data_IF_435547984777
#
_entry.id   IF_435547984777
#
_cell.length_a   1.000
_cell.length_b   1.000
_cell.length_c   1.000
_cell.angle_alpha   90.00
_cell.angle_beta   90.00
_cell.angle_gamma   90.00
#
_symmetry.space_group_name_H-M   'P 1'
#
loop_
_entity.id
_entity.type
_entity.pdbx_description
1 polymer ?
#
# COMPACT_ATOMS: atom_id res chain seq x y z
N UNK A 1 -1.59 25.74 -2.58
CA UNK A 1 -1.26 24.77 -3.82
C UNK A 1 0.35 24.93 -3.75
N UNK A 2 1.04 24.09 -3.66
CA UNK A 2 2.48 23.75 -3.57
C UNK A 2 2.62 23.23 -5.13
N UNK A 3 3.69 24.01 -5.81
CA UNK A 3 3.65 24.04 -7.12
C UNK A 3 4.27 22.30 -7.43
N UNK A 4 3.95 21.32 -8.17
CA UNK A 4 4.64 19.66 -8.46
C UNK A 4 5.49 19.42 -8.73
N UNK A 5 6.66 20.33 -8.39
CA UNK A 5 8.04 20.58 -8.39
C UNK A 5 8.68 20.84 -7.17
N UNK A 6 8.31 21.64 -6.67
CA UNK A 6 9.30 21.80 -4.99
C UNK A 6 10.22 20.92 -4.32
N UNK A 7 9.18 19.33 -4.39
CA UNK A 7 10.10 18.37 -3.70
C UNK A 7 11.13 18.10 -4.45
N UNK A 8 10.94 17.75 -6.13
CA UNK A 8 12.50 17.54 -6.79
C UNK A 8 13.28 18.31 -6.96
N UNK A 9 12.87 19.69 -6.56
CA UNK A 9 14.12 20.94 -6.64
C UNK A 9 15.22 20.93 -5.63
N UNK A 10 14.75 19.90 -4.58
CA UNK A 10 15.34 19.93 -3.73
C UNK A 10 16.67 18.65 -3.76
N UNK A 11 16.25 17.44 -4.98
CA UNK A 11 16.96 16.22 -5.21
C UNK A 11 18.37 16.60 -6.55
N UNK A 12 19.25 16.37 -5.33
CA UNK A 12 20.60 16.31 -5.89
C UNK A 12 20.99 14.64 -6.67
N UNK A 13 20.28 14.40 -7.38
CA UNK A 13 20.96 12.98 -8.04
C UNK A 13 21.95 12.68 -8.11
N UNK A 14 22.85 13.19 -7.79
CA UNK A 14 24.35 13.22 -7.70
C UNK A 14 24.56 12.63 -6.33
N UNK A 15 23.74 13.08 -5.23
CA UNK A 15 23.99 12.58 -3.67
C UNK A 15 23.19 11.31 -2.99
N UNK A 16 23.72 10.78 -2.47
CA UNK A 16 23.64 9.97 -1.53
C UNK A 16 21.94 10.45 -0.38
N UNK A 17 21.10 9.93 -0.86
CA UNK A 17 19.67 10.01 -0.02
C UNK A 17 19.83 9.96 1.85
N UNK A 18 21.14 9.03 1.94
CA UNK A 18 20.80 8.47 3.43
C UNK A 18 22.32 8.92 3.57
N UNK A 19 23.06 10.49 3.34
CA UNK A 19 24.34 10.90 3.51
C UNK A 19 24.26 11.90 4.58
N UNK A 20 24.79 11.90 5.59
CA UNK A 20 24.59 12.65 6.84
C UNK A 20 25.01 14.04 6.53
N UNK A 21 26.15 14.66 5.76
CA UNK A 21 26.26 15.72 5.42
C UNK A 21 25.61 16.87 4.85
N UNK A 22 24.69 16.90 4.61
CA UNK A 22 23.74 17.95 3.76
C UNK A 22 22.50 17.76 3.05
N UNK A 23 22.29 16.92 1.87
CA UNK A 23 21.54 16.38 1.07
C UNK A 23 20.37 15.92 1.87
N UNK A 24 19.19 16.69 1.86
CA UNK A 24 17.88 16.62 2.55
C UNK A 24 16.77 16.32 1.06
N UNK A 25 16.99 14.89 0.91
CA UNK A 25 15.77 14.45 0.09
C UNK A 25 14.31 14.70 0.82
N UNK A 26 13.76 15.30 0.29
CA UNK A 26 12.23 15.47 0.96
C UNK A 26 11.62 14.59 0.52
N UNK A 27 11.01 13.55 1.76
CA UNK A 27 10.35 12.26 0.91
C UNK A 27 10.81 10.99 1.46
N UNK A 28 12.03 11.25 1.93
CA UNK A 28 13.21 9.91 2.12
C UNK A 28 13.46 9.86 3.44
N UNK A 29 13.48 9.30 4.02
CA UNK A 29 14.15 8.76 5.29
C UNK A 29 14.81 7.44 5.40
N UNK A 30 15.69 8.13 5.88
CA UNK A 30 16.96 6.68 6.07
C UNK A 30 17.04 6.07 7.39
N UNK A 31 17.53 4.64 7.73
CA UNK A 31 17.89 4.37 9.52
C UNK A 31 19.16 4.76 9.46
N UNK A 32 20.11 5.78 10.35
CA UNK A 32 21.63 5.89 10.64
C UNK A 32 22.10 4.76 11.61
N UNK A 33 22.21 3.25 11.86
CA UNK A 33 22.77 1.95 12.35
C UNK A 33 23.94 2.61 13.14
N UNK A 34 23.91 2.28 14.36
CA UNK A 34 25.21 2.57 15.16
C UNK A 34 26.72 1.59 14.68
N UNK A 35 27.70 2.27 14.67
CA UNK A 35 28.70 1.60 14.52
C UNK A 35 29.01 1.72 13.22
N UNK A 36 29.66 0.21 12.17
CA UNK A 36 30.55 0.55 11.01
C UNK A 36 29.43 0.24 9.63
N UNK A 37 27.97 0.29 10.12
CA UNK A 37 27.22 -0.35 9.21
C UNK A 37 26.36 0.60 8.45
N UNK A 38 26.22 0.41 6.94
CA UNK A 38 25.96 1.14 6.10
C UNK A 38 24.09 1.74 6.18
N UNK A 39 24.26 3.35 6.35
CA UNK A 39 23.01 3.80 6.22
C UNK A 39 21.81 3.42 5.13
N UNK A 40 20.72 3.34 5.24
CA UNK A 40 19.65 2.68 4.33
C UNK A 40 18.33 3.73 4.47
N UNK A 41 17.58 3.43 3.14
CA UNK A 41 16.75 3.94 3.11
C UNK A 41 15.41 2.88 3.74
N UNK A 42 14.53 3.36 4.73
CA UNK A 42 13.79 2.70 5.64
C UNK A 42 12.49 3.15 5.30
N UNK A 43 12.41 4.93 4.68
CA UNK A 43 11.12 4.98 4.09
C UNK A 43 10.83 5.60 2.93
N UNK A 44 9.57 5.69 1.90
CA UNK A 44 10.33 6.50 1.03
C UNK A 44 8.18 7.43 1.00
N UNK A 45 8.03 8.16 1.13
CA UNK A 45 6.64 9.31 1.55
C UNK A 45 6.95 10.21 0.56
N UNK A 46 5.98 9.89 -0.77
CA UNK A 46 6.05 10.75 -1.43
C UNK A 46 5.02 11.51 -2.39
N UNK A 47 3.92 11.44 -1.03
CA UNK A 47 2.62 11.67 -1.21
C UNK A 47 2.01 12.84 -2.28
N UNK A 48 1.22 13.64 -2.99
CA UNK A 48 1.10 14.46 -3.73
C UNK A 48 2.02 15.19 -4.29
N UNK A 49 2.98 14.58 -4.72
CA UNK A 49 4.25 15.61 -5.32
C UNK A 49 4.64 15.44 -7.13
N UNK A 50 2.95 15.18 -7.36
CA UNK A 50 3.26 15.36 -8.79
C UNK A 50 3.65 14.30 -9.99
N UNK A 51 4.53 13.26 -9.27
CA UNK A 51 5.43 12.21 -10.13
C UNK A 51 4.56 11.83 -10.72
N UNK A 52 4.74 11.67 -12.22
CA UNK A 52 4.21 10.98 -13.47
C UNK A 52 4.75 9.91 -14.15
N UNK A 53 4.38 9.05 -15.04
CA UNK A 53 5.27 7.39 -15.46
C UNK A 53 4.80 6.14 -14.63
N UNK A 54 6.12 5.30 -14.23
CA UNK A 54 5.74 4.26 -14.02
C UNK A 54 6.28 3.79 -12.62
N UNK A 55 5.81 3.61 -11.81
CA UNK A 55 6.85 2.63 -10.32
C UNK A 55 8.28 1.70 -11.30
N UNK A 56 9.41 1.82 -10.74
CA UNK A 56 10.66 1.35 -11.62
C UNK A 56 10.40 0.23 -10.72
N UNK A 57 10.68 -0.92 -11.58
CA UNK A 57 11.49 -2.21 -10.90
C UNK A 57 12.51 -2.35 -9.75
N UNK A 58 13.86 -1.34 -9.97
CA UNK A 58 14.50 -1.18 -9.29
C UNK A 58 13.82 -0.75 -7.23
N UNK A 59 12.43 -0.50 -7.62
CA UNK A 59 11.90 -0.03 -6.08
C UNK A 59 12.43 -1.56 -5.21
N UNK A 60 12.55 -2.72 -5.63
CA UNK A 60 12.51 -4.17 -5.10
C UNK A 60 14.07 -4.12 -4.10
N UNK A 61 14.68 -3.16 -4.77
CA UNK A 61 16.34 -3.06 -4.52
C UNK A 61 16.61 -2.74 -2.89
N UNK A 62 14.77 -1.73 -2.31
CA UNK A 62 15.17 -0.76 -1.01
C UNK A 62 14.69 -2.17 0.34
N UNK A 63 15.75 -3.15 0.33
CA UNK A 63 15.19 -4.29 1.12
C UNK A 63 15.11 -3.76 2.78
N UNK A 64 15.92 -2.72 3.03
CA UNK A 64 15.11 -2.29 4.17
C UNK A 64 13.70 -1.15 4.72
N UNK A 65 13.13 -1.20 3.66
CA UNK A 65 12.07 -0.70 3.45
C UNK A 65 10.95 -0.72 4.37
N UNK A 66 10.39 0.26 5.13
CA UNK A 66 9.13 -0.37 6.22
C UNK A 66 7.98 0.39 5.43
N UNK A 67 8.31 1.50 4.75
CA UNK A 67 7.08 2.67 4.59
C UNK A 67 7.37 3.02 3.36
N UNK A 68 6.40 2.57 2.05
CA UNK A 68 6.12 3.51 1.08
C UNK A 68 4.97 4.11 0.85
N UNK A 69 4.68 4.93 0.80
CA UNK A 69 4.04 6.37 0.83
C UNK A 69 3.95 6.63 -0.93
N UNK A 70 2.47 6.50 -1.32
CA UNK A 70 3.13 7.23 -2.93
C UNK A 70 1.66 7.86 -3.18
N UNK A 71 0.78 8.38 -2.32
CA UNK A 71 -0.74 8.41 -2.49
C UNK A 71 -0.69 10.06 -3.42
N UNK A 72 -2.13 9.85 -4.20
CA UNK A 72 -2.31 11.47 -5.07
C UNK A 72 -1.24 11.70 -6.30
N UNK A 73 -0.10 10.43 -6.71
CA UNK A 73 0.44 10.99 -7.58
C UNK A 73 -0.18 10.37 -9.45
N UNK A 74 0.79 10.71 -10.17
CA UNK A 74 0.53 10.25 -11.21
C UNK A 74 0.48 8.77 -12.01
N UNK A 75 1.09 8.05 -11.28
CA UNK A 75 1.79 6.98 -11.69
C UNK A 75 0.98 6.08 -12.07
N UNK A 76 1.20 5.17 -13.45
CA UNK A 76 0.51 4.52 -14.62
C UNK A 76 1.03 3.23 -14.82
N UNK A 77 0.15 1.84 -15.02
CA UNK A 77 0.71 0.47 -14.84
C UNK A 77 0.58 -0.01 -13.60
N UNK A 78 1.05 -1.01 -14.02
CA UNK A 78 0.97 -1.60 -12.64
C UNK A 78 2.24 -1.64 -11.57
N UNK A 79 1.98 -1.97 -10.35
CA UNK A 79 3.07 -2.36 -9.24
C UNK A 79 4.09 -3.42 -9.86
N UNK A 80 5.34 -3.01 -9.67
CA UNK A 80 6.27 -4.25 -10.39
C UNK A 80 6.10 -5.56 -9.39
N UNK A 81 6.84 -6.77 -10.09
CA UNK A 81 6.59 -7.60 -9.35
C UNK A 81 7.66 -8.03 -7.70
N UNK A 82 8.79 -7.11 -7.85
CA UNK A 82 10.25 -7.05 -7.75
C UNK A 82 9.69 -6.12 -6.36
N UNK A 83 8.47 -5.87 -5.63
CA UNK A 83 8.13 -5.42 -4.46
C UNK A 83 7.72 -6.33 -3.63
N UNK A 84 7.46 -7.13 -4.29
CA UNK A 84 7.66 -8.76 -2.98
C UNK A 84 9.09 -9.17 -2.34
N UNK A 85 10.06 -8.39 -2.64
CA UNK A 85 11.85 -8.29 -1.84
C UNK A 85 11.26 -7.29 -0.77
N UNK A 86 10.53 -6.52 -0.63
CA UNK A 86 10.18 -5.50 0.21
C UNK A 86 9.96 -6.16 1.58
N UNK A 87 10.61 -7.54 2.14
CA UNK A 87 10.35 -8.37 3.17
C UNK A 87 9.68 -7.27 4.57
N UNK A 88 10.39 -6.24 4.82
CA UNK A 88 10.35 -5.29 6.07
C UNK A 88 9.40 -4.32 6.06
N UNK A 89 8.15 -4.38 4.76
CA UNK A 89 6.93 -3.68 4.64
C UNK A 89 6.22 -3.92 6.11
N UNK A 90 6.01 -2.61 6.52
CA UNK A 90 4.45 -2.44 7.41
C UNK A 90 3.63 -1.46 7.00
N UNK A 91 3.73 -0.76 5.81
CA UNK A 91 2.73 0.40 5.46
C UNK A 91 3.02 0.61 4.03
N UNK A 92 2.09 0.06 3.60
CA UNK A 92 2.04 0.46 1.54
C UNK A 92 0.61 1.10 1.47
N UNK A 93 1.15 2.51 1.17
CA UNK A 93 -0.19 3.42 0.24
C UNK A 93 0.35 3.79 -1.02
N UNK A 94 -0.73 3.35 -1.99
CA UNK A 94 -0.60 3.70 -3.77
C UNK A 94 -1.58 3.73 -3.69
N UNK A 95 -2.65 4.98 -3.32
CA UNK A 95 -3.90 5.39 -3.41
C UNK A 95 -3.64 6.35 -4.39
N UNK A 96 -4.73 5.80 -5.62
CA UNK A 96 -4.68 7.32 -6.85
C UNK A 96 -3.95 7.00 -7.98
N UNK A 97 -3.45 6.04 -8.27
CA UNK A 97 -1.57 5.67 -8.57
C UNK A 97 -1.82 4.68 -9.97
N UNK A 98 -2.60 4.00 -9.36
CA UNK A 98 -2.23 2.17 -10.12
C UNK A 98 -3.43 1.64 -10.84
N UNK A 99 -3.17 0.76 -11.79
CA UNK A 99 -4.40 -0.14 -12.80
C UNK A 99 -3.97 -1.48 -12.60
N UNK A 100 -4.30 -2.36 -12.72
CA UNK A 100 -4.80 -3.93 -12.80
C UNK A 100 -5.55 -4.31 -11.69
N UNK A 101 -4.81 -5.96 -11.40
CA UNK A 101 -5.62 -6.50 -10.31
C UNK A 101 -4.64 -6.47 -9.10
N UNK A 102 -5.99 -6.88 -7.98
CA UNK A 102 -5.41 -7.01 -6.79
C UNK A 102 -3.79 -8.26 -6.55
N UNK A 103 -2.37 -7.50 -6.71
CA UNK A 103 -1.76 -8.73 -7.07
C UNK A 103 -1.10 -9.70 -5.80
N UNK A 104 -0.58 -10.80 -6.72
CA UNK A 104 -0.52 -12.24 -6.00
C UNK A 104 1.06 -11.68 -4.89
N UNK A 105 1.75 -10.51 -4.72
CA UNK A 105 2.84 -9.95 -4.42
C UNK A 105 2.51 -9.66 -2.86
N UNK A 106 1.58 -9.05 -2.78
CA UNK A 106 0.86 -8.37 -1.17
C UNK A 106 0.95 -9.54 -0.34
N UNK A 107 1.03 -10.57 -0.70
CA UNK A 107 0.63 -11.99 0.37
C UNK A 107 1.89 -12.36 0.88
N UNK A 108 3.02 -12.18 0.20
CA UNK A 108 4.29 -12.57 0.44
C UNK A 108 5.15 -11.44 1.50
N UNK A 109 4.57 -10.08 1.59
CA UNK A 109 5.13 -9.29 2.67
C UNK A 109 4.03 -9.09 3.86
N UNK A 110 4.58 -10.47 4.98
CA UNK A 110 4.06 -10.86 6.23
C UNK A 110 3.99 -9.80 6.88
N UNK A 111 4.60 -8.73 6.86
CA UNK A 111 5.15 -7.66 8.12
C UNK A 111 4.18 -6.77 7.80
N UNK A 112 2.97 -6.43 6.74
CA UNK A 112 1.78 -5.58 6.19
C UNK A 112 1.40 -5.58 7.36
N UNK A 113 0.81 -4.04 8.00
CA UNK A 113 0.18 -3.75 9.06
C UNK A 113 -0.97 -3.13 8.24
N UNK A 114 -0.44 -1.79 7.46
CA UNK A 114 -1.73 -1.12 6.89
C UNK A 114 -1.49 -1.38 5.29
N UNK A 115 -2.65 -1.31 4.80
CA UNK A 115 -2.29 -1.36 2.97
C UNK A 115 -3.74 -0.44 2.77
N UNK A 116 -3.17 0.95 1.83
CA UNK A 116 -4.31 1.51 1.29
C UNK A 116 -3.62 1.49 -0.10
N UNK A 117 -4.86 0.59 -0.53
CA UNK A 117 -5.07 0.94 -2.49
C UNK A 117 -6.42 1.64 -3.13
N UNK A 118 -6.77 2.39 -2.22
CA UNK A 118 -8.00 3.06 -2.46
C UNK A 118 -7.69 4.02 -4.00
N UNK A 119 -9.32 4.13 -4.51
CA UNK A 119 -8.71 5.41 -5.63
C UNK A 119 -7.92 4.90 -6.46
N UNK A 120 -7.96 3.86 -6.81
CA UNK A 120 -6.95 3.16 -8.08
C UNK A 120 -8.44 2.59 -9.17
N UNK A 121 -7.67 1.95 -10.18
CA UNK A 121 -8.78 0.97 -10.87
C UNK A 121 -8.16 -0.43 -11.01
N UNK A 122 -8.03 -0.65 -9.29
CA UNK A 122 -8.15 -1.83 -9.18
C UNK A 122 -8.81 -3.44 -9.61
N UNK A 123 -8.80 -4.18 -10.30
CA UNK A 123 -10.08 -4.96 -11.05
C UNK A 123 -9.91 -6.20 -10.56
N UNK A 124 -10.57 -7.56 -10.64
CA UNK A 124 -10.83 -9.13 -10.39
C UNK A 124 -11.25 -9.10 -9.09
N UNK A 125 -10.92 -10.26 -8.56
CA UNK A 125 -11.45 -10.64 -6.99
C UNK A 125 -10.00 -10.38 -5.89
N UNK A 126 -11.03 -9.73 -4.82
CA UNK A 126 -9.93 -9.90 -3.54
C UNK A 126 -9.20 -11.29 -3.40
N UNK A 127 -8.05 -11.49 -3.36
CA UNK A 127 -7.09 -12.96 -2.96
C UNK A 127 -7.24 -13.19 -1.71
N UNK A 128 -8.16 -14.52 -1.67
CA UNK A 128 -8.19 -14.90 -0.45
C UNK A 128 -6.86 -15.36 0.37
N UNK A 129 -5.80 -15.56 -0.05
CA UNK A 129 -4.59 -15.33 0.70
C UNK A 129 -4.25 -14.33 1.11
N UNK A 130 -4.71 -13.21 1.23
CA UNK A 130 -5.06 -12.20 2.19
C UNK A 130 -4.98 -12.23 3.81
N UNK A 131 -5.56 -13.55 3.75
CA UNK A 131 -5.58 -14.02 4.77
C UNK A 131 -4.45 -14.83 5.95
N UNK A 132 -3.07 -14.17 5.11
CA UNK A 132 -2.00 -14.79 5.98
C UNK A 132 -0.83 -13.50 5.91
N UNK A 133 -2.19 -11.93 5.90
CA UNK A 133 -1.47 -11.35 6.54
C UNK A 133 -1.41 -11.15 7.91
N UNK A 134 -1.15 -11.70 8.98
CA UNK A 134 -1.56 -11.72 10.15
C UNK A 134 -1.59 -10.86 11.35
N UNK A 135 -0.68 -9.78 10.71
CA UNK A 135 0.01 -8.25 11.23
C UNK A 135 -0.94 -7.18 11.00
N UNK A 136 -2.18 -7.51 9.64
CA UNK A 136 -2.70 -6.85 9.25
C UNK A 136 -3.69 -6.15 10.17
N UNK A 137 -3.62 -4.25 10.01
CA UNK A 137 -4.95 -3.33 11.24
C UNK A 137 -5.76 -2.98 10.69
N UNK A 138 -4.85 -2.70 9.02
CA UNK A 138 -5.99 -1.32 8.16
C UNK A 138 -5.66 -1.95 7.17
N UNK A 139 -6.98 -2.41 6.18
CA UNK A 139 -7.49 -3.08 4.91
C UNK A 139 -8.11 -1.84 4.13
N UNK A 140 -7.46 -0.48 3.52
CA UNK A 140 -8.47 0.11 2.79
C UNK A 140 -8.50 -0.06 1.17
N UNK A 141 -9.49 -0.71 0.09
CA UNK A 141 -9.87 -1.02 -1.34
C UNK A 141 -11.19 -0.37 -1.58
N UNK A 142 -11.09 0.93 -0.68
CA UNK A 142 -12.49 1.58 -1.64
C UNK A 142 -11.90 2.59 -2.95
N UNK A 143 -13.26 2.65 -3.64
CA UNK A 143 -13.22 3.37 -4.84
C UNK A 143 -12.37 2.52 -5.71
N UNK A 144 -12.62 1.18 -6.19
CA UNK A 144 -11.84 0.74 -7.17
C UNK A 144 -12.79 -0.37 -7.85
N UNK A 145 -12.38 -0.96 -8.91
CA UNK A 145 -13.24 -1.94 -9.54
C UNK A 145 -13.16 -3.58 -9.59
N UNK A 146 -13.30 -3.21 -7.79
CA UNK A 146 -13.22 -4.66 -7.51
C UNK A 146 -14.66 -5.72 -7.62
N UNK A 147 -14.43 -6.88 -7.87
CA UNK A 147 -15.19 -7.69 -8.39
C UNK A 147 -15.52 -9.10 -7.65
N UNK A 148 -16.39 -10.18 -8.01
CA UNK A 148 -16.66 -10.92 -6.83
C UNK A 148 -17.22 -11.02 -5.45
N UNK A 149 -16.98 -12.14 -4.80
CA UNK A 149 -17.39 -12.17 -3.67
C UNK A 149 -15.93 -11.97 -2.82
N UNK A 150 -16.06 -11.44 -1.46
CA UNK A 150 -15.14 -11.40 -0.55
C UNK A 150 -15.13 -12.59 -0.08
N UNK A 151 -13.84 -12.75 0.20
CA UNK A 151 -13.07 -13.90 0.61
C UNK A 151 -13.14 -13.81 2.66
N UNK A 152 -13.05 -14.68 3.42
CA UNK A 152 -13.09 -15.11 4.46
C UNK A 152 -12.06 -13.63 5.30
N UNK A 153 -12.08 -13.11 6.06
CA UNK A 153 -10.81 -11.97 6.66
C UNK A 153 -11.11 -12.61 8.36
N UNK A 154 -11.60 -13.84 8.59
CA UNK A 154 -11.80 -14.17 9.82
C UNK A 154 -10.64 -14.46 10.64
N UNK A 155 -9.75 -14.84 9.51
CA UNK A 155 -8.34 -15.12 9.87
C UNK A 155 -7.16 -14.13 10.34
N UNK A 156 -7.51 -12.79 9.87
CA UNK A 156 -6.93 -11.17 10.48
C UNK A 156 -7.31 -10.94 12.05
N UNK A 157 -6.95 -11.59 13.13
CA UNK A 157 -7.54 -11.31 14.09
C UNK A 157 -7.06 -9.56 14.75
N UNK A 158 -5.67 -9.14 13.95
CA UNK A 158 -5.65 -7.82 14.33
C UNK A 158 -6.51 -6.30 13.36
N UNK A 159 -6.87 -7.24 12.90
CA UNK A 159 -7.83 -6.04 11.36
C UNK A 159 -8.86 -5.82 12.31
N UNK A 160 -8.95 -4.46 12.02
CA UNK A 160 -10.09 -3.30 13.08
C UNK A 160 -10.59 -2.42 11.91
N UNK A 161 -9.85 -2.37 10.89
CA UNK A 161 -10.09 -1.21 9.71
C UNK A 161 -10.74 -2.29 8.56
N UNK A 162 -11.28 -2.26 7.90
CA UNK A 162 -12.09 -2.84 6.79
C UNK A 162 -13.03 -2.04 5.83
N UNK A 163 -12.43 -1.15 4.57
CA UNK A 163 -13.58 -0.44 3.91
C UNK A 163 -12.86 -1.05 2.81
N UNK A 164 -14.47 -1.58 1.95
CA UNK A 164 -14.54 -1.87 0.63
C UNK A 164 -15.30 -1.28 0.11
N UNK A 165 -16.04 -0.04 0.10
CA UNK A 165 -17.18 1.05 -0.38
C UNK A 165 -16.40 1.26 -1.92
N UNK A 166 -17.90 1.47 -2.28
CA UNK A 166 -17.57 2.20 -3.69
C UNK A 166 -17.01 0.95 -4.69
N UNK A 167 -16.88 -0.19 -5.11
CA UNK A 167 -16.76 -1.22 -5.87
C UNK A 167 -18.03 -1.84 -6.79
N UNK A 168 -17.68 -3.20 -6.99
CA UNK A 168 -18.35 -4.14 -8.04
C UNK A 168 -18.65 -5.21 -7.22
N UNK A 169 -18.40 -5.71 -5.81
CA UNK A 169 -17.94 -7.02 -4.95
C UNK A 169 -20.03 -7.61 -5.15
N UNK A 170 -19.96 -8.48 -4.56
CA UNK A 170 -21.07 -9.41 -4.88
C UNK A 170 -21.07 -10.49 -3.80
N UNK A 171 -22.30 -11.10 -3.70
CA UNK A 171 -22.49 -12.04 -3.03
C UNK A 171 -22.77 -11.64 -1.28
N UNK A 172 -22.58 -12.81 -0.68
CA UNK A 172 -23.53 -12.58 0.62
C UNK A 172 -21.52 -12.01 1.67
N UNK A 173 -22.23 -11.35 2.77
CA UNK A 173 -20.98 -11.23 3.24
C UNK A 173 -20.43 -12.56 4.35
N UNK A 174 -19.07 -12.41 4.42
CA UNK A 174 -18.50 -13.42 4.87
C UNK A 174 -18.16 -13.48 6.10
N UNK A 175 -17.47 -13.98 6.97
CA UNK A 175 -17.12 -14.24 8.26
C UNK A 175 -15.92 -13.28 8.49
N UNK A 176 -16.23 -12.19 9.19
CA UNK A 176 -15.56 -10.79 9.16
C UNK A 176 -14.36 -11.14 10.84
N UNK A 177 -13.45 -10.30 10.79
CA UNK A 177 -12.70 -10.92 12.08
C UNK A 177 -13.38 -9.95 13.18
N UNK A 178 -12.75 -10.75 14.43
CA UNK A 178 -13.67 -10.35 15.59
C UNK A 178 -13.17 -9.23 16.05
N UNK A 179 -12.47 -8.27 15.51
CA UNK A 179 -11.15 -7.28 16.27
C UNK A 179 -11.76 -6.24 15.59
N UNK A 180 -12.79 -6.13 14.47
CA UNK A 180 -13.23 -5.19 13.80
C UNK A 180 -13.64 -3.78 14.40
N UNK A 181 -13.44 -2.58 14.33
CA UNK A 181 -14.03 -1.89 14.56
C UNK A 181 -15.02 -0.50 13.60
N UNK A 182 -13.72 -1.01 12.44
CA UNK A 182 -14.66 -0.06 11.23
C UNK A 182 -15.19 -0.99 10.09
N UNK A 183 -16.10 -0.76 9.70
CA UNK A 183 -16.60 -1.33 8.03
C UNK A 183 -17.43 -0.80 7.24
N UNK A 184 -16.47 -0.09 6.20
CA UNK A 184 -17.23 0.23 5.49
C UNK A 184 -17.67 -0.41 4.08
N UNK A 185 -18.75 -1.08 3.53
CA UNK A 185 -18.82 -1.72 2.62
C UNK A 185 -19.98 -1.24 0.97
N UNK A 186 -20.52 0.80 2.01
CA UNK A 186 -21.50 0.99 0.56
C UNK A 186 -21.15 1.03 -0.86
N UNK A 187 -22.19 1.11 -1.50
CA UNK A 187 -21.84 1.47 -3.10
C UNK A 187 -20.95 0.14 -3.51
N UNK A 188 -22.11 -1.37 -3.08
CA UNK A 188 -21.59 -2.77 -3.70
C UNK A 188 -22.60 -2.97 -4.30
N UNK A 189 -22.74 -4.50 -5.15
CA UNK A 189 -23.41 -5.15 -4.94
C UNK A 189 -23.60 -6.62 -3.83
N UNK A 190 -23.60 -6.17 -2.75
CA UNK A 190 -23.86 -7.05 -1.62
C UNK A 190 -25.19 -7.98 -1.62
N UNK A 191 -24.80 -8.92 -1.26
CA UNK A 191 -27.08 -9.75 -0.38
C UNK A 191 -26.39 -10.27 1.02
N UNK A 192 -27.55 -11.04 1.57
CA UNK A 192 -27.57 -11.20 2.62
C UNK A 192 -27.47 -10.70 3.82
N UNK A 193 -27.34 -10.94 5.21
CA UNK A 193 -27.50 -10.49 6.34
C UNK A 193 -26.46 -10.10 6.70
N UNK A 194 -26.29 -8.73 7.56
CA UNK A 194 -24.64 -8.86 8.69
C UNK A 194 -25.30 -9.78 10.19
N UNK A 195 -24.67 -10.60 10.27
CA UNK A 195 -24.79 -11.66 11.67
C UNK A 195 -23.83 -11.11 12.34
N UNK A 196 -24.13 -11.41 13.67
CA UNK A 196 -23.21 -10.96 14.80
C UNK A 196 -22.92 -12.27 15.24
#
# INVERSE_FOLDING_TARGET
MIPPSSYLTTWDFSADPCETSGSKFLGILCSFPQGNSTSRITALELDSVGYDGFLPPRIGTFTALTTLELIGNRFRGSVPETIKNLNKLTRISLSGNFTGGIWTWIYRLKKLERINQSGNQLSGRIPARISKLRRLTHLTLSNNELSQRIPSFYALENLQILELDSNMLIGSLPKLPPGLTTLRLSHNKLTGHITS
#
